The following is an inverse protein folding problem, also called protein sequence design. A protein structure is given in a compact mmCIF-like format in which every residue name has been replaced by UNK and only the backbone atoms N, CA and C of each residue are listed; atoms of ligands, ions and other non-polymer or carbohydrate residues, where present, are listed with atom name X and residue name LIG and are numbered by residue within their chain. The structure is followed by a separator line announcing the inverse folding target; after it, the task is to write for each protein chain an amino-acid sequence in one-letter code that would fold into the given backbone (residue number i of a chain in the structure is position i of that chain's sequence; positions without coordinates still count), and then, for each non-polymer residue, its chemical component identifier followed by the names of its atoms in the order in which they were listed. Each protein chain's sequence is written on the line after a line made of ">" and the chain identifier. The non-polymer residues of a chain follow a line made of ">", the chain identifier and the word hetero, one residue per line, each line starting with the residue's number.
data_IF_483246791572
#
_entry.id   IF_483246791572
#
_cell.length_a   1.000
_cell.length_b   1.000
_cell.length_c   1.000
_cell.angle_alpha   90.00
_cell.angle_beta   90.00
_cell.angle_gamma   90.00
#
_symmetry.space_group_name_H-M   'P 1'
#
loop_
_entity.id
_entity.type
_entity.pdbx_description
1 polymer ?
#
# COMPACT_ATOMS: atom_id res chain seq x y z
N UNK A 1 8.37 -6.19 -19.07
CA UNK A 1 6.60 -5.71 -19.06
C UNK A 1 5.85 -5.81 -19.90
N UNK A 2 6.29 -6.04 -21.41
CA UNK A 2 5.22 -5.43 -22.56
C UNK A 2 4.62 -6.99 -23.30
N UNK A 3 5.02 -7.74 -23.17
CA UNK A 3 4.50 -9.04 -23.75
C UNK A 3 2.74 -9.03 -23.15
N UNK A 4 2.27 -8.82 -21.89
CA UNK A 4 1.16 -8.86 -21.55
C UNK A 4 -0.12 -8.41 -22.26
N UNK A 5 0.75 -6.99 -21.65
CA UNK A 5 0.08 -5.94 -22.55
C UNK A 5 -0.44 -5.62 -23.98
N UNK A 6 0.37 -6.25 -24.60
CA UNK A 6 0.23 -6.53 -26.47
C UNK A 6 -0.66 -7.74 -26.59
N UNK A 7 -0.63 -9.11 -25.37
CA UNK A 7 -1.87 -9.81 -26.10
C UNK A 7 -3.09 -9.44 -25.06
N UNK A 8 -3.31 -8.67 -24.56
CA UNK A 8 -4.32 -8.03 -23.88
C UNK A 8 -4.64 -7.05 -25.12
N UNK A 9 -4.13 -5.99 -25.88
CA UNK A 9 -4.54 -4.91 -26.78
C UNK A 9 -5.29 -6.06 -28.26
N UNK A 10 -4.11 -7.08 -28.30
CA UNK A 10 -4.62 -8.29 -29.61
C UNK A 10 -5.86 -8.89 -29.46
N UNK A 11 -6.60 -9.30 -27.63
CA UNK A 11 -7.72 -9.22 -27.60
C UNK A 11 -8.88 -8.46 -27.54
N UNK A 12 -8.40 -6.95 -27.53
CA UNK A 12 -9.54 -6.23 -27.27
C UNK A 12 -9.86 -5.90 -29.02
N UNK A 13 -8.87 -5.58 -29.85
CA UNK A 13 -8.81 -5.36 -30.83
C UNK A 13 -9.55 -6.50 -32.25
N UNK A 14 -9.59 -7.92 -31.54
CA UNK A 14 -10.55 -8.81 -32.05
C UNK A 14 -11.93 -8.87 -31.88
N UNK A 15 -12.14 -8.25 -30.24
CA UNK A 15 -13.47 -8.35 -29.65
C UNK A 15 -14.51 -7.30 -30.22
N UNK A 16 -13.50 -6.21 -30.50
CA UNK A 16 -13.99 -4.71 -31.19
C UNK A 16 -14.91 -5.07 -32.68
N UNK A 17 -13.40 -5.40 -33.14
CA UNK A 17 -14.05 -6.03 -34.69
C UNK A 17 -15.48 -6.89 -34.91
N UNK A 18 -15.13 -7.79 -33.95
CA UNK A 18 -16.65 -8.64 -33.91
C UNK A 18 -17.98 -8.53 -33.66
N UNK A 19 -17.50 -7.48 -32.50
CA UNK A 19 -18.87 -6.95 -32.45
C UNK A 19 -19.23 -5.24 -32.70
N UNK A 20 -18.43 -5.06 -33.88
CA UNK A 20 -19.14 -3.56 -34.28
C UNK A 20 -18.94 -2.17 -33.34
N UNK A 21 -18.47 -2.05 -32.17
CA UNK A 21 -18.25 -1.67 -30.87
C UNK A 21 -17.27 -1.09 -31.07
N UNK A 22 -16.72 0.35 -31.38
CA UNK A 22 -15.95 1.40 -31.73
C UNK A 22 -15.71 2.01 -30.44
N UNK A 23 -16.15 2.00 -29.39
CA UNK A 23 -16.46 3.16 -27.87
C UNK A 23 -15.43 3.04 -27.27
N UNK A 24 -14.28 1.47 -27.02
CA UNK A 24 -13.32 1.64 -25.90
C UNK A 24 -12.25 2.24 -26.32
N UNK A 25 -12.09 3.47 -25.89
CA UNK A 25 -10.90 4.03 -26.39
C UNK A 25 -9.71 4.23 -25.20
N UNK A 26 -9.78 3.77 -24.12
CA UNK A 26 -8.43 2.96 -23.02
C UNK A 26 -9.07 2.37 -21.92
N UNK A 27 -8.29 0.96 -21.80
CA UNK A 27 -8.44 0.01 -20.69
C UNK A 27 -7.21 -0.42 -20.01
N UNK A 28 -6.85 0.16 -18.85
CA UNK A 28 -5.80 -0.03 -18.16
C UNK A 28 -6.04 -1.36 -17.06
N UNK A 29 -5.32 -2.32 -17.71
CA UNK A 29 -5.01 -3.42 -16.76
C UNK A 29 -3.63 -3.69 -16.26
N UNK A 30 -4.07 -3.00 -14.88
CA UNK A 30 -2.69 -3.26 -13.36
C UNK A 30 -3.08 -4.45 -12.94
N UNK A 31 -1.73 -5.09 -13.01
CA UNK A 31 -1.82 -6.26 -12.18
C UNK A 31 -2.44 -6.27 -10.69
N UNK A 32 -3.56 -6.67 -10.16
CA UNK A 32 -3.39 -7.08 -8.64
C UNK A 32 -2.34 -7.42 -7.99
N UNK A 33 -1.79 -6.93 -7.81
CA UNK A 33 -0.30 -8.05 -7.45
C UNK A 33 0.38 -7.10 -6.33
N UNK A 34 0.17 -7.33 -5.62
CA UNK A 34 0.86 -6.40 -4.52
C UNK A 34 0.85 -5.14 -4.40
N UNK A 35 -0.38 -4.38 -3.76
CA UNK A 35 -0.36 -3.17 -3.21
C UNK A 35 0.51 -2.58 -2.27
N UNK A 36 1.29 -2.12 -2.79
CA UNK A 36 2.54 -1.15 -2.08
C UNK A 36 2.56 -1.15 -1.21
N UNK A 37 3.49 -2.05 -0.85
CA UNK A 37 4.17 -2.27 0.21
C UNK A 37 5.17 -0.93 0.12
N UNK A 38 5.45 -0.01 1.39
CA UNK A 38 6.89 0.71 1.39
C UNK A 38 8.06 0.29 1.05
N UNK A 39 8.53 1.06 0.36
CA UNK A 39 9.78 0.12 -0.39
C UNK A 39 10.72 1.40 0.49
N UNK A 40 10.56 2.34 0.92
CA UNK A 40 11.70 3.54 1.71
C UNK A 40 10.78 4.12 2.66
N UNK A 41 12.01 4.03 3.86
CA UNK A 41 10.86 4.80 4.79
C UNK A 41 10.57 6.38 4.48
N UNK A 42 11.36 7.04 4.21
CA UNK A 42 10.95 7.85 3.58
C UNK A 42 9.40 8.33 2.75
N UNK A 43 8.79 7.37 2.29
CA UNK A 43 7.23 7.04 1.64
C UNK A 43 6.50 7.25 2.97
N UNK A 44 6.82 6.22 3.99
CA UNK A 44 6.22 6.28 5.29
C UNK A 44 6.26 7.89 5.62
N UNK A 45 7.26 8.64 5.76
CA UNK A 45 7.22 10.15 6.35
C UNK A 45 6.66 11.12 5.48
N UNK A 46 6.34 10.90 4.44
CA UNK A 46 5.14 11.61 3.50
C UNK A 46 3.42 11.50 4.19
N UNK A 47 3.34 10.24 4.64
CA UNK A 47 2.49 10.29 5.16
C UNK A 47 2.10 9.66 6.71
N UNK A 48 3.03 10.84 7.64
CA UNK A 48 2.87 11.06 8.59
C UNK A 48 1.54 11.76 9.28
N UNK A 49 1.00 11.41 9.83
CA UNK A 49 -0.62 11.77 10.75
C UNK A 49 -1.26 10.98 10.55
N UNK A 50 -1.24 9.44 8.93
CA UNK A 50 -2.05 8.76 8.93
C UNK A 50 -1.52 7.57 9.66
N UNK A 51 -3.09 6.86 10.13
CA UNK A 51 -2.78 5.28 10.05
C UNK A 51 -1.89 4.43 9.09
N UNK A 52 -1.56 3.93 9.72
CA UNK A 52 -0.64 2.69 8.73
C UNK A 52 -0.68 1.53 9.51
N UNK A 53 -0.90 0.46 8.84
CA UNK A 53 -0.77 -0.80 8.72
C UNK A 53 0.12 -1.86 8.54
N UNK A 54 0.45 -2.57 8.72
CA UNK A 54 1.47 -3.60 8.65
C UNK A 54 2.06 -4.65 9.31
N UNK A 55 3.25 -5.20 8.64
CA UNK A 55 3.70 -6.68 9.51
C UNK A 55 4.73 -7.14 9.81
N UNK A 56 5.03 -7.02 10.79
CA UNK A 56 6.51 -7.28 10.97
C UNK A 56 7.12 -8.39 10.34
N UNK A 57 8.24 -8.95 10.20
CA UNK A 57 9.54 -10.10 9.75
C UNK A 57 8.71 -11.43 10.81
N UNK A 58 8.51 -10.99 11.61
CA UNK A 58 7.97 -12.37 12.52
C UNK A 58 6.81 -12.56 12.73
N UNK A 59 6.08 -12.15 11.62
CA UNK A 59 4.51 -12.34 11.57
C UNK A 59 3.54 -11.55 11.88
N UNK A 60 3.78 -10.62 12.98
CA UNK A 60 3.26 -9.53 14.18
C UNK A 60 2.84 -8.43 13.34
N UNK A 61 1.58 -8.35 13.26
CA UNK A 61 0.75 -7.05 12.90
C UNK A 61 0.33 -5.96 13.90
N UNK A 62 0.72 -5.03 12.96
CA UNK A 62 0.87 -3.57 13.48
C UNK A 62 0.27 -2.76 13.46
N UNK A 63 -0.57 -1.90 13.79
CA UNK A 63 -1.27 -0.71 13.45
C UNK A 63 -1.15 0.47 14.25
N UNK A 64 -1.07 1.91 13.69
CA UNK A 64 -0.57 2.99 14.74
C UNK A 64 -0.93 3.84 13.60
N UNK A 65 -1.00 5.07 14.16
CA UNK A 65 -0.88 6.64 13.71
C UNK A 65 0.80 6.92 13.66
N UNK A 66 1.11 6.98 12.05
CA UNK A 66 2.74 7.77 12.39
C UNK A 66 2.95 9.19 12.65
N UNK A 67 3.48 9.22 13.97
CA UNK A 67 3.85 10.39 14.47
C UNK A 67 5.40 11.02 13.42
N UNK A 68 6.14 10.23 13.30
CA UNK A 68 7.38 11.18 12.94
C UNK A 68 8.09 9.34 12.66
N UNK A 69 9.37 9.67 11.45
CA UNK A 69 9.78 8.66 10.75
C UNK A 69 11.12 9.49 10.41
N UNK A 70 12.49 8.89 11.12
CA UNK A 70 14.09 9.52 11.14
C UNK A 70 14.58 8.98 10.33
N UNK A 71 15.64 9.70 9.73
CA UNK A 71 16.58 9.34 8.49
C UNK A 71 16.94 8.44 8.81
N UNK A 72 17.61 7.23 9.71
CA UNK A 72 17.68 6.34 10.56
C UNK A 72 16.79 4.64 9.88
N UNK A 73 15.46 5.55 9.58
CA UNK A 73 14.22 4.75 9.17
C UNK A 73 13.31 4.06 10.44
N UNK A 74 13.71 4.04 11.41
CA UNK A 74 12.87 4.23 12.49
C UNK A 74 11.62 5.00 12.27
N UNK A 75 10.42 4.49 12.61
CA UNK A 75 9.40 5.04 12.45
C UNK A 75 8.74 4.94 13.85
N UNK A 76 8.15 5.93 14.57
CA UNK A 76 7.07 6.46 15.91
C UNK A 76 5.99 5.98 15.55
N UNK A 77 5.33 4.93 15.59
CA UNK A 77 3.88 4.59 15.70
C UNK A 77 2.97 4.94 17.20
N UNK A 78 2.21 5.73 17.06
CA UNK A 78 1.09 5.89 18.09
C UNK A 78 -0.26 4.79 17.86
N UNK A 79 0.44 3.55 18.50
CA UNK A 79 -1.26 2.85 18.76
C UNK A 79 -2.02 2.85 20.02
N UNK A 80 -3.48 3.01 19.63
CA UNK A 80 -4.66 2.76 20.56
C UNK A 80 -4.55 1.50 21.31
N UNK A 81 -4.33 1.04 22.42
CA UNK A 81 -3.76 -0.18 23.66
C UNK A 81 -5.48 -0.51 23.70
N UNK A 82 -6.25 0.51 24.60
CA UNK A 82 -7.34 0.50 24.92
C UNK A 82 -8.65 1.33 24.22
N UNK A 83 -9.48 0.84 23.56
CA UNK A 83 -11.07 1.53 23.12
C UNK A 83 -11.61 2.01 23.87
N UNK A 84 -11.28 1.49 25.05
CA UNK A 84 -12.46 2.08 26.19
C UNK A 84 -11.49 3.20 27.11
N UNK A 85 -10.38 3.38 27.05
CA UNK A 85 -9.39 4.04 27.96
C UNK A 85 -8.67 5.01 27.28
N UNK A 86 -8.72 5.62 26.05
CA UNK A 86 -7.87 6.23 25.71
C UNK A 86 -6.67 6.47 25.63
N UNK A 87 -5.69 5.41 26.16
CA UNK A 87 -4.34 5.21 26.49
C UNK A 87 -3.67 4.61 25.16
N UNK A 88 -2.75 5.80 24.40
CA UNK A 88 -1.92 5.68 23.46
C UNK A 88 -0.83 5.41 24.29
N UNK A 89 0.11 3.92 23.20
CA UNK A 89 1.26 3.90 23.16
C UNK A 89 1.87 4.33 21.87
N UNK A 90 3.03 4.98 22.26
CA UNK A 90 4.00 4.88 21.25
C UNK A 90 5.00 4.24 21.05
N UNK A 91 5.04 3.32 19.79
CA UNK A 91 6.06 2.19 19.40
C UNK A 91 7.07 2.86 18.77
N UNK A 92 8.66 2.08 18.93
CA UNK A 92 9.53 2.69 17.54
C UNK A 92 9.52 1.30 17.14
N UNK A 93 9.74 1.56 15.47
CA UNK A 93 9.71 0.23 14.98
C UNK A 93 10.72 0.54 13.68
N UNK A 94 11.95 -0.32 13.59
CA UNK A 94 12.84 -0.04 12.37
C UNK A 94 11.79 -0.47 11.03
N UNK A 95 12.32 0.32 9.51
CA UNK A 95 11.84 -0.16 8.42
C UNK A 95 12.00 -1.18 7.65
N UNK A 96 13.98 -1.59 8.31
CA UNK A 96 13.71 -3.03 8.29
C UNK A 96 13.01 -4.45 8.93
N UNK A 97 12.67 -4.36 9.96
CA UNK A 97 12.02 -5.45 10.44
C UNK A 97 10.76 -5.14 10.11
N UNK A 98 10.43 -4.72 9.10
CA UNK A 98 8.59 -4.14 8.07
C UNK A 98 8.58 -4.74 6.98
N UNK A 99 7.94 -6.19 7.42
CA UNK A 99 7.65 -7.05 5.77
C UNK A 99 6.46 -6.22 4.79
N UNK A 100 5.56 -5.99 5.06
CA UNK A 100 4.19 -5.39 4.59
C UNK A 100 3.74 -4.08 5.09
N UNK A 101 3.51 -3.32 4.58
CA UNK A 101 3.23 -1.90 5.32
C UNK A 101 2.03 -1.35 4.00
N UNK A 102 0.65 -0.94 4.50
CA UNK A 102 -0.04 -0.10 3.73
C UNK A 102 -0.72 1.19 4.82
N UNK A 103 -1.03 1.89 3.92
CA UNK A 103 -2.13 3.10 4.58
C UNK A 103 -3.51 2.84 5.01
N UNK A 104 -3.71 3.14 5.87
CA UNK A 104 -5.29 2.46 6.39
C UNK A 104 -5.87 3.61 5.61
N UNK A 105 -7.00 3.16 4.59
CA UNK A 105 -7.49 4.19 4.09
C UNK A 105 -9.02 4.35 4.81
N UNK A 106 -9.27 5.78 5.46
CA UNK A 106 -10.46 6.02 6.19
C UNK A 106 -11.89 5.82 5.37
N UNK A 107 -12.29 5.48 4.62
CA UNK A 107 -13.62 5.76 3.99
C UNK A 107 -14.66 6.45 5.32
#
# INVERSE_FOLDING_TARGET
>A
MTSVNSVISDIIDNYQQKNGLNEISKLIVSSPGVDNNFKFAWQIKKHTGRELIGILNDGTEISGKILDVNNSGDISLERIKNKNKKETEIINVNFSDLKESKIKLKF
#
